data_IF_438957775619
#
_entry.id   IF_438957775619
#
_cell.length_a   1.000
_cell.length_b   1.000
_cell.length_c   1.000
_cell.angle_alpha   90.00
_cell.angle_beta   90.00
_cell.angle_gamma   90.00
#
_symmetry.space_group_name_H-M   'P 1'
#
loop_
_entity.id
_entity.type
_entity.pdbx_description
1 polymer ?
#
# COMPACT_ATOMS: atom_id res chain seq x y z
N UNK A 1 -22.29 -5.46 -79.40
CA UNK A 1 -22.36 -6.04 -77.89
C UNK A 1 -21.70 -6.23 -77.11
N UNK A 2 -20.76 -5.55 -75.84
CA UNK A 2 -19.87 -5.87 -75.45
C UNK A 2 -20.83 -7.26 -74.19
N UNK A 3 -20.13 -8.19 -74.20
CA UNK A 3 -20.70 -9.32 -72.85
C UNK A 3 -19.71 -8.97 -71.89
N UNK A 4 -20.30 -8.40 -70.75
CA UNK A 4 -19.27 -8.41 -69.38
C UNK A 4 -19.21 -9.56 -68.66
N UNK A 5 -17.69 -10.05 -68.58
CA UNK A 5 -17.43 -11.78 -68.03
C UNK A 5 -17.65 -11.10 -66.91
N UNK A 6 -18.68 -11.49 -65.83
CA UNK A 6 -18.83 -11.48 -64.97
C UNK A 6 -18.03 -12.77 -64.00
N UNK A 7 -16.73 -12.72 -63.40
CA UNK A 7 -15.85 -13.32 -63.05
C UNK A 7 -16.40 -13.82 -61.70
N UNK A 8 -16.46 -15.32 -61.95
CA UNK A 8 -17.17 -16.30 -60.94
C UNK A 8 -16.02 -16.26 -60.16
N UNK A 9 -16.36 -16.53 -58.73
CA UNK A 9 -15.64 -16.86 -57.56
C UNK A 9 -15.58 -18.40 -57.73
N UNK A 10 -13.95 -18.34 -58.01
CA UNK A 10 -12.95 -19.81 -57.84
C UNK A 10 -13.04 -20.46 -56.78
N UNK A 11 -13.31 -21.91 -57.12
CA UNK A 11 -13.44 -22.99 -55.81
C UNK A 11 -12.33 -22.74 -54.65
N UNK A 12 -10.80 -22.14 -55.23
CA UNK A 12 -9.92 -21.96 -54.31
C UNK A 12 -10.23 -20.62 -53.60
N UNK A 13 -11.06 -19.78 -53.33
CA UNK A 13 -11.18 -18.91 -52.70
C UNK A 13 -12.03 -19.17 -51.40
N UNK A 14 -12.85 -19.98 -51.69
CA UNK A 14 -14.04 -20.26 -51.30
C UNK A 14 -13.27 -21.02 -49.87
N UNK A 15 -12.63 -22.19 -50.18
CA UNK A 15 -11.71 -22.98 -49.55
C UNK A 15 -10.85 -22.00 -48.47
N UNK A 16 -10.22 -20.82 -49.25
CA UNK A 16 -9.38 -20.11 -48.57
C UNK A 16 -9.98 -19.11 -47.29
N UNK A 17 -11.03 -18.90 -48.01
CA UNK A 17 -12.24 -18.02 -46.90
C UNK A 17 -12.06 -18.72 -45.80
N UNK A 18 -12.89 -19.98 -46.06
CA UNK A 18 -13.28 -20.69 -44.80
C UNK A 18 -12.01 -21.16 -44.03
N UNK A 19 -11.00 -21.33 -44.68
CA UNK A 19 -9.58 -21.29 -43.61
C UNK A 19 -9.67 -19.99 -42.84
N UNK A 20 -9.42 -18.93 -43.76
CA UNK A 20 -9.00 -17.68 -42.58
C UNK A 20 -9.78 -17.37 -41.97
N UNK A 21 -11.01 -17.55 -42.13
CA UNK A 21 -12.22 -17.81 -41.18
C UNK A 21 -12.15 -18.40 -39.67
N UNK A 22 -11.91 -19.74 -40.06
CA UNK A 22 -11.61 -20.62 -39.18
C UNK A 22 -10.42 -19.81 -37.70
N UNK A 23 -9.56 -20.23 -38.72
CA UNK A 23 -8.35 -19.20 -37.87
C UNK A 23 -9.11 -18.00 -37.29
N UNK A 24 -9.31 -17.00 -37.41
CA UNK A 24 -9.90 -16.03 -37.21
C UNK A 24 -10.81 -16.27 -36.00
N UNK A 25 -11.90 -16.76 -36.38
CA UNK A 25 -13.00 -17.15 -34.98
C UNK A 25 -12.54 -17.97 -33.78
N UNK A 26 -11.13 -18.67 -34.33
CA UNK A 26 -10.20 -19.45 -33.05
C UNK A 26 -9.50 -18.45 -32.48
N UNK A 27 -9.02 -17.36 -33.12
CA UNK A 27 -7.81 -16.41 -32.31
C UNK A 27 -8.86 -15.64 -31.37
N UNK A 28 -10.19 -14.81 -31.85
CA UNK A 28 -11.26 -14.27 -31.16
C UNK A 28 -11.76 -15.03 -29.99
N UNK A 29 -12.09 -16.45 -30.06
CA UNK A 29 -12.42 -17.20 -29.00
C UNK A 29 -11.15 -17.26 -27.81
N UNK A 30 -10.39 -17.78 -28.68
CA UNK A 30 -9.19 -17.99 -27.78
C UNK A 30 -8.93 -16.37 -26.91
N UNK A 31 -9.19 -15.04 -27.26
CA UNK A 31 -8.79 -14.44 -26.63
C UNK A 31 -9.95 -13.61 -25.58
N UNK A 32 -10.83 -13.93 -25.77
CA UNK A 32 -12.62 -14.13 -25.06
C UNK A 32 -12.43 -14.83 -23.89
N UNK A 33 -12.11 -15.77 -23.83
CA UNK A 33 -11.55 -17.06 -23.05
C UNK A 33 -10.38 -16.57 -21.94
N UNK A 34 -9.36 -16.23 -22.29
CA UNK A 34 -8.26 -15.54 -21.96
C UNK A 34 -8.84 -14.44 -20.78
N UNK A 35 -9.20 -13.55 -21.67
CA UNK A 35 -9.71 -11.92 -21.09
C UNK A 35 -10.91 -12.51 -19.82
N UNK A 36 -11.53 -13.57 -19.78
CA UNK A 36 -13.01 -13.88 -18.93
C UNK A 36 -11.63 -15.06 -17.61
N UNK A 37 -11.03 -15.61 -17.25
CA UNK A 37 -9.90 -15.81 -17.18
C UNK A 37 -9.36 -14.96 -16.36
N UNK A 38 -8.61 -13.51 -17.16
CA UNK A 38 -8.01 -12.79 -16.42
C UNK A 38 -8.49 -11.88 -15.02
N UNK A 39 -9.93 -11.98 -15.91
CA UNK A 39 -10.92 -10.88 -14.96
C UNK A 39 -11.25 -11.84 -13.48
N UNK A 40 -11.68 -12.86 -14.38
CA UNK A 40 -11.90 -14.00 -12.80
C UNK A 40 -10.39 -14.11 -11.74
N UNK A 41 -9.28 -14.47 -11.86
CA UNK A 41 -8.09 -14.06 -11.40
C UNK A 41 -8.44 -12.82 -10.54
N UNK A 42 -8.64 -11.49 -11.35
CA UNK A 42 -8.29 -9.88 -10.64
C UNK A 42 -9.45 -10.07 -9.59
N UNK A 43 -10.92 -10.26 -9.66
CA UNK A 43 -11.54 -10.93 -9.26
C UNK A 43 -11.38 -11.41 -7.86
N UNK A 44 -10.98 -12.87 -7.63
CA UNK A 44 -10.42 -13.92 -6.64
C UNK A 44 -9.15 -12.87 -5.72
N UNK A 45 -8.27 -11.91 -6.47
CA UNK A 45 -7.16 -11.53 -6.01
C UNK A 45 -8.05 -10.24 -5.09
N UNK A 46 -8.46 -9.45 -5.59
CA UNK A 46 -9.63 -8.21 -5.27
C UNK A 46 -10.00 -8.56 -3.72
N UNK A 47 -10.86 -10.25 -3.39
CA UNK A 47 -11.60 -10.53 -2.40
C UNK A 47 -10.41 -11.36 -1.60
N UNK A 48 -9.53 -11.63 -2.06
CA UNK A 48 -8.24 -11.83 -0.89
C UNK A 48 -7.65 -11.07 -0.01
N UNK A 49 -7.44 -9.50 -0.71
CA UNK A 49 -7.08 -8.35 -0.50
C UNK A 49 -8.43 -7.81 0.60
N UNK A 50 -9.29 -8.14 0.63
CA UNK A 50 -10.80 -7.43 1.27
C UNK A 50 -10.52 -8.58 2.28
N UNK A 51 -10.47 -9.60 2.32
CA UNK A 51 -10.50 -10.70 3.27
C UNK A 51 -9.24 -10.78 4.02
N UNK A 52 -7.90 -10.62 3.30
CA UNK A 52 -6.33 -9.86 4.49
C UNK A 52 -6.70 -8.83 5.47
N UNK A 53 -7.64 -7.52 4.40
CA UNK A 53 -7.78 -6.61 5.61
C UNK A 53 -8.82 -6.58 6.36
N UNK A 54 -9.87 -7.18 6.31
CA UNK A 54 -10.71 -7.62 7.28
C UNK A 54 -10.07 -8.47 8.53
N UNK A 55 -9.18 -9.35 8.17
CA UNK A 55 -8.24 -9.82 9.41
C UNK A 55 -7.62 -9.07 9.94
N UNK A 56 -6.91 -8.43 9.42
CA UNK A 56 -6.01 -7.19 10.05
C UNK A 56 -7.20 -6.02 11.19
N UNK A 57 -8.14 -6.31 10.79
CA UNK A 57 -9.14 -4.76 11.15
C UNK A 57 -9.43 -6.02 12.55
N UNK A 58 -9.88 -7.68 12.34
CA UNK A 58 -10.51 -7.83 13.47
C UNK A 58 -9.05 -8.12 14.19
N UNK A 59 -8.23 -8.34 14.11
CA UNK A 59 -6.75 -8.18 15.04
C UNK A 59 -6.37 -6.97 15.62
N UNK A 60 -6.24 -5.47 14.77
CA UNK A 60 -6.86 -4.42 15.62
C UNK A 60 -7.38 -4.55 16.63
N UNK A 61 -8.95 -5.11 16.44
CA UNK A 61 -10.24 -4.76 17.25
C UNK A 61 -9.99 -5.74 18.78
N UNK A 62 -9.23 -7.22 18.50
CA UNK A 62 -8.53 -7.97 19.65
C UNK A 62 -7.77 -7.31 20.28
N UNK A 63 -6.59 -6.33 19.51
CA UNK A 63 -5.70 -5.33 20.29
C UNK A 63 -5.95 -3.94 21.47
N UNK A 64 -7.26 -3.63 20.74
CA UNK A 64 -7.85 -2.71 21.20
C UNK A 64 -9.04 -3.42 22.71
N UNK A 65 -8.73 -4.62 22.83
CA UNK A 65 -9.38 -4.96 23.66
C UNK A 65 -8.99 -5.56 25.17
N UNK A 66 -7.13 -6.02 24.55
CA UNK A 66 -6.15 -6.33 25.10
C UNK A 66 -5.33 -6.34 24.56
N UNK A 67 -4.11 -5.69 24.48
CA UNK A 67 -2.61 -5.81 23.65
C UNK A 67 -1.75 -7.50 24.22
N UNK A 68 -2.76 -8.01 25.46
CA UNK A 68 -2.00 -9.29 25.79
C UNK A 68 -2.60 -10.48 25.38
N UNK A 69 -3.91 -10.37 24.83
CA UNK A 69 -4.35 -11.28 23.72
C UNK A 69 -4.00 -11.26 22.00
N UNK A 70 -3.10 -10.54 21.85
CA UNK A 70 -1.98 -10.80 20.65
C UNK A 70 -0.69 -11.27 20.85
N UNK A 71 -0.44 -12.57 21.69
CA UNK A 71 0.73 -13.20 21.96
C UNK A 71 1.27 -13.24 20.86
N UNK A 72 3.01 -13.23 20.71
CA UNK A 72 3.79 -13.31 19.88
C UNK A 72 4.19 -15.19 19.97
N UNK A 73 4.80 -15.28 19.19
CA UNK A 73 5.07 -16.90 19.20
C UNK A 73 4.12 -17.82 18.45
N UNK A 74 2.91 -17.61 18.29
CA UNK A 74 2.14 -18.57 17.57
C UNK A 74 2.40 -18.17 16.52
N UNK A 75 2.47 -19.06 15.51
CA UNK A 75 3.20 -19.39 13.81
C UNK A 75 1.64 -19.72 13.50
N UNK A 76 0.60 -19.56 12.55
CA UNK A 76 -0.18 -20.29 12.21
C UNK A 76 -2.12 -19.94 13.03
N UNK A 77 -2.06 -19.12 13.37
CA UNK A 77 -3.77 -18.64 14.35
C UNK A 77 -4.34 -18.27 13.28
N UNK A 78 -5.68 -18.38 13.33
CA UNK A 78 -6.76 -18.11 12.82
C UNK A 78 -7.95 -17.27 13.20
N UNK A 79 -8.72 -16.76 12.58
CA UNK A 79 -9.82 -16.06 13.18
C UNK A 79 -11.04 -17.57 13.54
N UNK A 80 -11.72 -17.37 14.97
CA UNK A 80 -12.36 -17.80 15.13
C UNK A 80 -14.21 -17.18 16.16
N UNK A 81 -14.73 -17.28 16.28
CA UNK A 81 -15.93 -16.53 17.22
C UNK A 81 -16.08 -17.32 17.90
N UNK A 82 -15.66 -16.89 19.30
CA UNK A 82 -15.98 -16.93 20.47
C UNK A 82 -17.40 -16.36 20.92
N UNK A 83 -18.55 -16.96 21.67
CA UNK A 83 -19.74 -16.44 21.33
C UNK A 83 -19.99 -15.42 20.77
N UNK A 84 -20.04 -14.26 21.08
CA UNK A 84 -20.64 -12.74 20.50
C UNK A 84 -19.64 -12.00 20.35
N UNK A 85 -18.43 -12.30 20.02
CA UNK A 85 -16.92 -11.80 19.73
C UNK A 85 -15.55 -12.67 18.85
N UNK A 86 -14.72 -11.95 18.42
CA UNK A 86 -13.51 -12.40 17.54
C UNK A 86 -13.18 -12.66 18.68
N UNK A 87 -12.29 -13.83 17.98
CA UNK A 87 -11.33 -14.17 19.14
C UNK A 87 -9.99 -15.34 17.61
N UNK A 88 -8.38 -14.89 18.31
CA UNK A 88 -7.58 -15.89 18.06
C UNK A 88 -7.33 -17.40 18.74
N UNK A 89 -7.79 -18.44 17.30
CA UNK A 89 -7.04 -19.40 17.81
C UNK A 89 -6.27 -20.40 17.00
N UNK A 90 -5.98 -21.55 17.45
CA UNK A 90 -4.66 -22.24 16.75
C UNK A 90 -5.72 -23.67 16.25
N UNK A 91 -5.69 -23.51 15.40
CA UNK A 91 -6.01 -24.80 14.92
C UNK A 91 -5.42 -26.27 14.88
N UNK A 92 -5.77 -27.12 15.04
CA UNK A 92 -5.20 -28.86 15.50
C UNK A 92 -5.93 -29.15 13.93
N UNK A 93 -5.78 -28.87 12.77
CA UNK A 93 -6.28 -29.65 11.75
C UNK A 93 -5.93 -28.79 10.45
N UNK A 94 -7.24 -29.08 9.36
CA UNK A 94 -7.04 -28.19 8.17
C UNK A 94 -8.17 -26.42 8.46
N UNK A 95 -7.31 -25.94 7.89
CA UNK A 95 -7.90 -24.41 8.21
C UNK A 95 -9.70 -23.88 8.00
N UNK A 96 -10.24 -23.45 8.11
CA UNK A 96 -11.86 -23.43 7.48
C UNK A 96 -11.14 -22.81 6.00
N UNK A 97 -12.73 -23.12 5.31
CA UNK A 97 -12.27 -22.26 3.93
C UNK A 97 -13.53 -21.37 3.82
N UNK A 98 -13.63 -20.15 4.00
CA UNK A 98 -14.12 -19.35 3.51
C UNK A 98 -14.76 -19.12 2.11
N UNK A 99 -15.89 -18.70 1.78
CA UNK A 99 -16.59 -19.19 1.08
C UNK A 99 -16.15 -20.05 0.01
N UNK A 100 -16.02 -21.55 0.79
CA UNK A 100 -15.48 -22.22 0.32
C UNK A 100 -14.30 -22.64 -0.72
N UNK A 101 -13.47 -21.87 -0.96
CA UNK A 101 -12.17 -21.44 -1.72
C UNK A 101 -10.65 -20.95 -0.93
N UNK A 102 -11.46 -19.74 -0.14
CA UNK A 102 -10.20 -19.10 0.76
C UNK A 102 -9.82 -19.63 1.78
N UNK A 103 -8.59 -19.50 2.18
CA UNK A 103 -8.10 -19.95 3.83
C UNK A 103 -6.67 -18.54 4.14
N UNK A 104 -7.12 -18.39 5.39
CA UNK A 104 -6.83 -17.14 6.09
C UNK A 104 -5.61 -17.86 7.17
N UNK A 105 -4.78 -17.04 7.27
CA UNK A 105 -3.57 -17.26 8.37
C UNK A 105 -3.08 -15.78 8.52
N UNK A 106 -2.78 -16.13 10.03
CA UNK A 106 -1.84 -15.04 10.61
C UNK A 106 -0.84 -15.45 11.45
N UNK A 107 -0.09 -14.45 11.23
CA UNK A 107 1.23 -14.76 12.38
C UNK A 107 1.45 -13.54 12.76
N UNK A 108 1.48 -13.74 14.07
CA UNK A 108 1.74 -12.78 15.09
C UNK A 108 3.61 -12.74 15.91
N UNK A 109 4.70 -11.87 15.50
CA UNK A 109 5.73 -11.80 15.97
C UNK A 109 6.05 -10.34 16.57
N UNK A 110 6.92 -10.50 17.29
CA UNK A 110 7.59 -9.08 17.96
C UNK A 110 8.19 -8.52 17.16
N UNK A 111 7.85 -7.19 17.15
CA UNK A 111 8.66 -6.31 15.82
C UNK A 111 10.06 -5.77 16.69
N UNK A 112 11.55 -7.12 15.86
CA UNK A 112 12.20 -6.08 16.46
C UNK A 112 12.99 -6.26 17.76
N UNK A 113 12.13 -7.37 18.63
CA UNK A 113 12.19 -8.12 19.61
C UNK A 113 11.60 -6.85 20.68
N UNK A 114 10.87 -6.12 20.02
CA UNK A 114 10.13 -4.77 21.03
C UNK A 114 9.03 -5.94 21.34
N UNK A 115 8.75 -6.27 22.59
CA UNK A 115 7.53 -6.81 22.82
C UNK A 115 6.17 -5.94 22.92
N UNK A 116 6.31 -4.68 23.29
CA UNK A 116 5.04 -3.61 22.95
C UNK A 116 4.92 -3.49 21.35
N UNK A 117 5.42 -4.13 20.40
CA UNK A 117 5.15 -3.65 19.09
C UNK A 117 4.90 -5.07 18.56
N UNK A 118 3.78 -5.45 18.04
CA UNK A 118 3.58 -6.50 17.31
C UNK A 118 3.41 -6.62 15.94
N UNK A 119 4.13 -7.25 14.91
CA UNK A 119 4.28 -7.20 13.53
C UNK A 119 3.19 -8.56 13.21
N UNK A 120 2.29 -8.13 12.40
CA UNK A 120 1.10 -9.06 12.13
C UNK A 120 0.55 -9.18 10.63
N UNK A 121 1.33 -10.61 10.15
CA UNK A 121 1.22 -11.07 8.66
C UNK A 121 -0.07 -11.66 8.21
N UNK A 122 -1.03 -11.59 7.45
CA UNK A 122 -2.01 -12.31 7.61
C UNK A 122 -1.59 -12.81 6.10
N UNK A 123 -1.91 -14.19 5.74
CA UNK A 123 -1.68 -15.00 4.52
C UNK A 123 -3.24 -14.87 4.24
N UNK A 124 -3.86 -14.62 2.95
CA UNK A 124 -4.76 -15.64 2.50
C UNK A 124 -4.50 -15.79 0.90
N UNK A 125 -4.67 -17.48 0.99
CA UNK A 125 -4.35 -18.42 0.12
C UNK A 125 -5.95 -18.75 -0.54
N UNK A 126 -5.82 -19.26 -1.69
CA UNK A 126 -7.28 -19.73 -2.43
C UNK A 126 -6.55 -21.00 -4.14
N UNK A 127 -7.24 -21.54 -3.84
CA UNK A 127 -7.63 -22.62 -4.83
C UNK A 127 -7.79 -22.33 -6.35
N UNK A 128 -7.45 -22.20 -7.26
CA UNK A 128 -7.60 -21.71 -8.73
C UNK A 128 -8.27 -23.14 -9.47
N UNK A 129 -9.14 -22.88 -10.27
CA UNK A 129 -9.75 -23.56 -11.39
C UNK A 129 -8.85 -23.92 -12.08
N UNK A 130 -7.77 -23.90 -12.66
CA UNK A 130 -6.84 -24.34 -13.31
C UNK A 130 -6.22 -25.10 -12.78
N UNK A 131 -5.86 -26.32 -12.38
CA UNK A 131 -4.89 -27.06 -11.54
C UNK A 131 -3.32 -26.42 -11.52
N UNK A 132 -2.68 -26.39 -10.25
CA UNK A 132 -1.30 -26.36 -9.59
C UNK A 132 -1.08 -25.14 -8.52
N UNK A 133 -2.26 -23.84 -9.57
CA UNK A 133 -1.55 -22.60 -9.08
C UNK A 133 -2.47 -22.02 -7.63
N UNK A 134 -1.71 -21.88 -6.69
CA UNK A 134 -2.32 -21.15 -5.48
C UNK A 134 -2.20 -19.65 -5.89
N UNK A 135 -3.42 -18.88 -5.57
CA UNK A 135 -3.03 -18.23 -5.51
C UNK A 135 -2.49 -17.18 -3.60
N UNK A 136 -1.93 -16.47 -4.06
CA UNK A 136 -1.71 -16.02 -2.26
C UNK A 136 -1.64 -14.17 -2.38
N UNK A 137 -1.77 -14.01 -1.72
CA UNK A 137 -1.74 -12.51 -0.89
C UNK A 137 -2.08 -12.06 0.10
N UNK A 138 -0.37 -11.16 0.64
CA UNK A 138 0.41 -10.69 1.84
C UNK A 138 -0.32 -9.46 2.17
N UNK A 139 -0.71 -9.11 3.78
CA UNK A 139 -1.37 -7.94 4.15
C UNK A 139 -0.61 -7.90 6.05
N UNK A 140 0.51 -7.25 5.82
CA UNK A 140 1.52 -6.96 7.10
C UNK A 140 0.91 -5.47 7.83
N UNK A 141 0.84 -5.81 9.14
CA UNK A 141 0.71 -4.32 9.99
C UNK A 141 1.48 -4.32 11.03
N UNK A 142 1.97 -3.80 11.75
CA UNK A 142 2.20 -2.65 12.77
C UNK A 142 1.23 -2.42 14.02
N UNK A 143 1.10 -2.97 15.04
CA UNK A 143 0.03 -2.97 16.12
C UNK A 143 1.58 -2.63 17.76
N UNK A 144 1.10 -0.93 18.02
CA UNK A 144 1.94 -1.10 19.09
C UNK A 144 1.00 -1.04 20.17
N UNK A 145 1.29 -1.74 21.80
CA UNK A 145 0.27 -1.37 22.94
C UNK A 145 0.32 0.12 23.02
N UNK A 146 -0.93 0.16 23.04
CA UNK A 146 -1.40 1.69 23.88
C UNK A 146 -1.93 2.14 25.19
N UNK A 147 -1.59 0.74 25.83
CA UNK A 147 -1.80 0.96 27.48
C UNK A 147 -1.15 1.62 27.78
N UNK A 148 -1.40 3.02 28.41
CA UNK A 148 -0.17 3.56 29.26
C UNK A 148 -0.56 2.65 30.67
N UNK A 149 1.07 2.31 31.26
CA UNK A 149 0.90 1.81 32.14
C UNK A 149 0.37 2.69 33.35
N UNK A 150 -0.85 3.04 34.40
CA UNK A 150 -1.00 4.10 35.21
C UNK A 150 -0.02 2.86 36.11
N UNK A 151 0.76 3.11 36.99
CA UNK A 151 1.35 2.42 37.64
C UNK A 151 0.88 2.32 39.30
N UNK A 152 0.45 1.62 39.66
CA UNK A 152 -0.18 1.12 40.82
C UNK A 152 0.50 0.95 41.77
N UNK A 153 1.61 1.87 41.87
CA UNK A 153 2.72 1.99 43.17
C UNK A 153 2.51 3.17 43.53
N UNK A 154 2.16 3.98 44.74
CA UNK A 154 2.52 4.78 45.45
C UNK A 154 3.03 5.91 45.31
N UNK A 155 3.67 6.27 44.15
CA UNK A 155 4.31 8.33 43.55
C UNK A 155 4.32 7.73 42.34
N UNK A 156 3.10 7.40 41.45
CA UNK A 156 2.92 7.99 40.21
C UNK A 156 2.29 9.52 40.63
N UNK A 157 2.95 10.43 39.56
CA UNK A 157 2.01 11.38 39.11
C UNK A 157 0.94 11.55 38.60
N UNK A 158 -0.14 12.16 39.64
CA UNK A 158 -1.97 12.10 39.27
C UNK A 158 -2.38 12.83 38.57
N UNK A 159 -1.12 13.26 37.55
CA UNK A 159 -1.37 14.59 36.92
C UNK A 159 -0.44 14.32 35.42
N UNK A 160 -1.49 13.98 34.08
CA UNK A 160 -1.12 14.52 33.47
C UNK A 160 -1.60 15.86 32.16
N UNK A 161 -0.17 16.39 32.21
CA UNK A 161 -0.33 18.22 31.88
C UNK A 161 -0.45 18.04 30.37
N UNK A 162 -1.96 17.78 30.14
CA UNK A 162 -1.78 18.13 28.56
C UNK A 162 -1.82 19.68 28.07
N UNK A 163 -0.66 20.00 27.24
CA UNK A 163 -0.39 21.69 26.79
C UNK A 163 -1.44 22.24 25.91
N UNK A 164 -1.83 23.55 26.10
CA UNK A 164 -2.66 23.81 24.44
C UNK A 164 -1.13 23.58 23.46
N UNK A 165 -1.83 23.61 22.16
CA UNK A 165 -0.91 23.67 21.13
C UNK A 165 -0.34 25.13 21.12
N UNK A 166 -0.91 26.47 21.50
CA UNK A 166 -0.79 27.48 21.63
C UNK A 166 0.23 27.77 22.94
N UNK A 167 0.44 26.99 23.80
CA UNK A 167 1.34 26.64 25.02
C UNK A 167 2.60 25.95 24.45
N UNK A 168 2.33 25.12 23.80
CA UNK A 168 3.60 24.14 23.20
C UNK A 168 4.66 24.96 22.16
N UNK A 169 3.58 26.00 21.23
CA UNK A 169 4.48 27.03 20.30
C UNK A 169 5.01 28.04 21.24
N UNK A 170 4.48 28.23 21.99
CA UNK A 170 5.38 29.17 23.35
C UNK A 170 6.11 29.01 23.99
N UNK A 171 6.23 27.63 24.20
CA UNK A 171 7.48 26.71 25.04
C UNK A 171 7.15 27.47 26.72
N UNK A 172 5.93 27.41 26.77
CA UNK A 172 5.32 27.84 28.27
C UNK A 172 4.03 27.30 28.59
N UNK A 173 3.99 27.25 29.78
CA UNK A 173 2.28 26.44 30.27
C UNK A 173 1.74 27.43 31.27
N UNK A 174 1.58 28.90 30.80
CA UNK A 174 1.42 29.94 31.55
C UNK A 174 -0.50 30.58 31.35
N UNK A 175 -0.58 29.84 30.27
CA UNK A 175 -2.01 30.21 29.84
C UNK A 175 -3.02 29.05 30.17
N UNK A 176 -3.65 29.38 31.30
CA UNK A 176 -4.94 28.69 32.03
C UNK A 176 -4.66 27.26 31.56
N UNK A 177 -3.81 26.61 32.58
CA UNK A 177 -3.70 25.03 32.54
C UNK A 177 -5.05 24.65 32.65
N UNK A 178 -6.09 23.99 31.80
CA UNK A 178 -7.01 23.64 32.19
C UNK A 178 -6.94 21.92 32.54
N UNK A 179 -6.43 22.25 33.83
CA UNK A 179 -6.77 20.48 35.09
C UNK A 179 -7.91 20.15 34.40
N UNK A 180 -7.28 19.17 33.68
CA UNK A 180 -8.73 18.15 33.11
C UNK A 180 -8.23 17.07 34.73
N UNK A 181 -9.03 17.54 35.71
CA UNK A 181 -9.71 16.66 36.50
C UNK A 181 -10.12 15.70 36.48
N UNK A 182 -9.49 14.65 36.19
CA UNK A 182 -9.94 13.34 35.76
C UNK A 182 -10.92 12.77 37.12
N UNK A 183 -12.10 13.28 37.52
CA UNK A 183 -12.73 12.77 38.84
C UNK A 183 -13.70 11.49 38.06
N UNK A 184 -12.96 10.33 37.74
CA UNK A 184 -13.51 9.12 37.72
C UNK A 184 -12.86 8.23 36.36
N UNK A 185 -13.25 6.78 35.90
CA UNK A 185 -12.42 6.37 35.32
C UNK A 185 -12.85 6.10 34.17
N UNK A 186 -12.68 7.09 33.42
CA UNK A 186 -12.60 7.91 31.70
C UNK A 186 -11.09 7.88 31.12
N UNK A 187 -11.54 6.79 30.40
CA UNK A 187 -9.91 6.89 29.50
C UNK A 187 -9.24 7.85 28.47
N UNK A 188 -8.46 8.38 27.98
CA UNK A 188 -8.10 9.42 27.35
C UNK A 188 -7.30 8.37 26.34
N UNK A 189 -8.23 8.35 25.28
CA UNK A 189 -8.25 8.12 23.74
C UNK A 189 -7.28 8.56 22.92
N UNK A 190 -5.88 8.30 22.73
CA UNK A 190 -4.92 9.26 21.55
C UNK A 190 -5.34 7.92 20.37
N UNK A 191 -5.53 8.36 19.64
CA UNK A 191 -5.62 7.92 18.24
C UNK A 191 -4.46 7.11 18.04
N UNK A 192 -4.09 5.29 17.10
CA UNK A 192 -2.73 5.42 16.58
C UNK A 192 -2.15 5.59 15.92
N UNK A 193 -0.96 6.43 14.87
CA UNK A 193 -0.15 6.33 13.94
C UNK A 193 -0.14 5.09 13.48
N UNK A 194 -0.59 4.92 11.91
CA UNK A 194 -0.55 3.98 10.72
C UNK A 194 0.73 3.54 9.85
N UNK A 195 1.45 2.82 10.29
CA UNK A 195 2.34 3.26 9.16
C UNK A 195 2.15 1.96 8.00
N UNK A 196 2.49 2.38 6.13
CA UNK A 196 1.64 2.28 5.26
C UNK A 196 3.12 0.92 4.85
N UNK A 197 2.61 -0.19 4.54
CA UNK A 197 3.63 -1.49 3.30
C UNK A 197 3.98 -1.28 2.49
N UNK A 198 5.37 -2.06 2.49
CA UNK A 198 6.29 -2.20 1.40
C UNK A 198 6.10 -3.27 0.38
N UNK A 199 5.21 -3.00 -0.78
CA UNK A 199 6.00 -3.96 -2.18
C UNK A 199 6.83 -4.78 -2.43
N UNK A 200 7.06 -6.29 -2.53
CA UNK A 200 7.94 -6.80 -3.31
C UNK A 200 7.88 -7.40 -5.05
N UNK A 201 8.81 -7.13 -5.65
CA UNK A 201 8.81 -7.31 -7.22
C UNK A 201 10.14 -7.86 -7.25
N UNK A 202 10.00 -8.73 -8.54
CA UNK A 202 11.40 -9.71 -8.82
C UNK A 202 12.05 -10.02 -10.22
N UNK A 203 12.50 -9.44 -10.78
CA UNK A 203 13.62 -9.18 -11.81
C UNK A 203 14.13 -7.83 -12.42
N UNK A 204 15.31 -7.68 -13.54
CA UNK A 204 15.85 -6.29 -13.33
C UNK A 204 15.20 -5.44 -13.59
N UNK A 205 14.06 -5.27 -13.07
CA UNK A 205 12.90 -3.97 -13.84
C UNK A 205 13.73 -2.89 -13.38
N UNK A 206 13.38 -1.48 -14.13
CA UNK A 206 12.86 0.03 -13.93
C UNK A 206 11.86 -0.07 -13.38
N UNK A 207 11.57 0.30 -12.08
CA UNK A 207 10.33 0.61 -11.37
C UNK A 207 9.91 1.46 -11.37
N UNK A 208 9.20 2.74 -11.83
CA UNK A 208 8.37 3.53 -11.75
C UNK A 208 6.96 3.42 -11.74
N UNK A 209 7.34 3.97 -10.03
CA UNK A 209 6.32 3.99 -9.19
C UNK A 209 4.90 4.61 -9.73
N UNK A 210 3.65 4.53 -9.43
CA UNK A 210 2.97 4.87 -10.16
C UNK A 210 2.86 7.02 -9.54
N UNK A 211 2.08 7.46 -10.82
CA UNK A 211 2.28 8.82 -10.43
C UNK A 211 1.37 9.38 -9.46
N UNK A 212 2.17 10.12 -8.44
CA UNK A 212 1.50 10.51 -7.43
C UNK A 212 1.00 11.99 -7.43
N UNK A 213 -0.15 12.90 -7.90
CA UNK A 213 0.10 13.92 -7.85
C UNK A 213 0.30 14.69 -6.36
N UNK A 214 0.93 15.41 -6.29
CA UNK A 214 1.29 16.21 -4.89
C UNK A 214 0.95 17.14 -5.18
N UNK A 215 -0.71 17.47 -4.90
CA UNK A 215 -0.52 19.39 -4.47
C UNK A 215 -1.83 19.49 -3.96
N UNK A 216 -2.51 20.32 -3.30
CA UNK A 216 -3.68 21.11 -2.66
C UNK A 216 -4.28 22.06 -3.61
N UNK A 217 -5.01 22.81 -3.61
CA UNK A 217 -5.48 24.47 -4.17
C UNK A 217 -4.41 25.41 -3.61
N UNK A 218 -4.28 26.52 -4.06
CA UNK A 218 -3.23 27.47 -3.76
C UNK A 218 -2.19 27.35 -3.28
N UNK A 219 -1.37 25.96 -4.24
CA UNK A 219 0.06 26.09 -4.34
C UNK A 219 1.00 27.19 -4.82
N UNK A 220 1.55 28.25 -3.76
CA UNK A 220 2.37 28.94 -4.59
C UNK A 220 3.47 28.47 -5.16
N UNK A 221 4.47 27.39 -4.37
CA UNK A 221 5.67 27.33 -4.58
C UNK A 221 5.93 25.59 -3.86
N UNK A 222 6.91 24.97 -5.06
CA UNK A 222 7.54 23.80 -4.11
C UNK A 222 8.83 24.07 -3.36
N UNK A 223 8.78 23.57 -1.72
CA UNK A 223 10.28 24.36 -1.09
C UNK A 223 11.28 23.04 -1.45
N UNK A 224 10.59 22.01 -0.65
CA UNK A 224 11.93 20.84 -0.43
C UNK A 224 11.33 19.54 -0.40
N UNK A 225 11.89 18.51 -1.13
CA UNK A 225 12.01 16.85 -0.90
C UNK A 225 12.64 16.42 -0.37
N UNK A 226 12.24 15.36 0.44
CA UNK A 226 12.77 14.52 1.28
C UNK A 226 12.22 12.97 1.00
N UNK A 227 13.13 12.05 1.30
CA UNK A 227 12.90 10.25 0.90
C UNK A 227 13.27 9.34 2.09
N UNK A 228 12.56 9.08 2.41
CA UNK A 228 13.18 7.19 3.53
C UNK A 228 13.23 6.17 2.64
N UNK A 229 14.81 5.89 2.22
CA UNK A 229 15.09 5.19 1.53
C UNK A 229 16.01 4.02 1.88
N UNK A 230 15.81 2.60 2.11
CA UNK A 230 16.57 1.53 2.15
C UNK A 230 17.83 1.36 0.14
N UNK A 231 18.83 1.68 0.91
CA UNK A 231 19.95 1.71 -0.07
C UNK A 231 21.09 1.01 0.25
N UNK A 232 20.71 -0.16 0.11
CA UNK A 232 21.69 -1.66 -0.02
C UNK A 232 23.16 -1.43 -0.82
N UNK A 233 24.13 -1.71 -0.05
CA UNK A 233 25.66 -1.51 -1.05
C UNK A 233 25.61 -1.31 -2.53
N UNK A 234 26.17 -0.76 -3.36
CA UNK A 234 26.04 -0.55 -4.38
C UNK A 234 24.80 -0.62 -5.11
N UNK A 235 23.81 0.17 -4.49
CA UNK A 235 22.09 0.42 -5.49
C UNK A 235 22.32 2.32 -5.86
N UNK A 236 21.46 2.58 -6.29
CA UNK A 236 21.54 3.93 -5.99
C UNK A 236 20.02 4.00 -6.83
N UNK A 237 18.76 5.67 -6.01
CA UNK A 237 17.96 5.96 -6.20
C UNK A 237 17.90 7.68 -6.46
N UNK A 238 17.59 7.62 -7.92
CA UNK A 238 17.59 8.92 -8.68
C UNK A 238 16.02 9.45 -8.55
N UNK A 239 16.13 10.95 -8.32
CA UNK A 239 14.61 11.68 -8.44
C UNK A 239 14.27 13.14 -9.41
N UNK A 240 13.61 13.11 -10.37
CA UNK A 240 13.21 13.85 -10.99
C UNK A 240 11.92 14.37 -10.84
N UNK A 241 11.36 15.55 -11.12
CA UNK A 241 10.40 16.44 -11.10
C UNK A 241 9.89 16.76 -12.26
N UNK A 242 8.16 17.18 -12.14
CA UNK A 242 7.87 17.89 -13.11
C UNK A 242 6.44 18.42 -12.73
N UNK A 243 6.00 19.64 -13.14
CA UNK A 243 4.53 20.08 -13.04
C UNK A 243 3.81 19.50 -14.11
N UNK A 244 2.22 19.07 -13.64
CA UNK A 244 1.30 18.95 -14.38
C UNK A 244 -0.24 19.45 -14.18
N UNK A 245 -0.56 19.76 -15.21
CA UNK A 245 -1.89 20.63 -14.87
C UNK A 245 -3.02 19.79 -14.23
N UNK A 246 -4.31 20.04 -13.96
CA UNK A 246 -5.40 19.48 -13.65
C UNK A 246 -5.97 18.34 -14.26
N UNK A 247 -5.68 18.83 -15.65
CA UNK A 247 -6.28 18.09 -16.65
C UNK A 247 -5.40 17.17 -17.33
N UNK A 248 -4.15 17.05 -16.55
CA UNK A 248 -3.07 15.91 -16.65
C UNK A 248 -2.10 16.45 -17.77
N UNK A 249 -2.36 17.37 -18.37
CA UNK A 249 -1.70 17.98 -19.21
C UNK A 249 -0.13 18.21 -18.60
N UNK A 250 1.26 18.05 -19.37
CA UNK A 250 2.13 18.41 -18.69
C UNK A 250 2.63 20.03 -19.17
N UNK A 251 2.82 20.88 -17.92
CA UNK A 251 3.77 21.89 -17.71
C UNK A 251 5.06 22.60 -18.48
N UNK A 252 5.47 20.95 -18.75
CA UNK A 252 6.92 21.17 -18.97
C UNK A 252 7.71 19.87 -19.29
N UNK A 253 8.83 19.82 -19.21
CA UNK A 253 10.52 18.78 -19.08
C UNK A 253 10.52 18.27 -17.54
N UNK A 254 10.57 17.34 -17.60
CA UNK A 254 11.53 16.82 -16.51
C UNK A 254 12.55 17.33 -15.56
N UNK A 255 12.94 17.61 -14.95
CA UNK A 255 14.32 17.89 -14.43
C UNK A 255 15.29 16.95 -14.37
N UNK A 256 16.70 17.78 -14.48
CA UNK A 256 17.84 16.73 -14.34
C UNK A 256 17.51 15.65 -12.91
N UNK A 257 17.83 14.17 -13.25
CA UNK A 257 17.79 13.28 -11.85
C UNK A 257 18.64 13.65 -10.45
N UNK A 258 18.70 13.87 -9.99
CA UNK A 258 19.19 14.27 -8.49
C UNK A 258 18.83 12.74 -7.57
N UNK A 259 20.14 12.78 -6.89
CA UNK A 259 20.15 11.59 -6.25
C UNK A 259 20.21 12.46 -4.92
N UNK A 260 19.05 11.41 -3.53
CA UNK A 260 19.05 11.95 -2.26
C UNK A 260 20.15 11.43 -1.52
N UNK A 261 20.87 12.41 -0.59
CA UNK A 261 22.19 11.84 -0.25
C UNK A 261 22.07 11.64 1.89
N UNK A 262 20.35 12.04 2.24
CA UNK A 262 20.21 12.32 3.19
C UNK A 262 20.11 13.74 4.06
N UNK A 263 20.17 14.65 2.50
CA UNK A 263 20.22 15.87 2.77
C UNK A 263 18.93 16.77 1.47
N UNK A 264 17.66 17.26 1.83
CA UNK A 264 16.72 17.57 1.91
C UNK A 264 17.14 18.23 0.27
N UNK A 265 16.49 17.67 -1.13
CA UNK A 265 16.57 18.66 -2.12
C UNK A 265 15.30 19.59 -2.32
N UNK A 266 16.44 20.92 -2.73
CA UNK A 266 15.54 22.31 -2.94
C UNK A 266 15.02 21.70 -3.66
N UNK A 267 13.94 22.41 -4.30
CA UNK A 267 12.87 22.57 -4.78
C UNK A 267 12.99 23.93 -5.83
N UNK A 268 13.02 24.65 -4.71
CA UNK A 268 13.13 26.58 -5.41
C UNK A 268 14.11 26.55 -6.00
N UNK A 269 14.82 26.59 -6.05
CA UNK A 269 15.78 26.08 -7.21
C UNK A 269 15.61 25.50 -8.71
N UNK A 270 14.78 25.07 -8.70
CA UNK A 270 14.53 23.84 -10.35
C UNK A 270 13.62 24.84 -11.15
N UNK A 271 13.99 25.01 -12.23
CA UNK A 271 13.44 26.25 -13.18
C UNK A 271 12.12 25.59 -13.77
N UNK A 272 12.16 24.50 -13.58
CA UNK A 272 11.26 23.51 -14.04
C UNK A 272 9.89 23.73 -13.55
N UNK A 273 10.09 23.87 -11.84
CA UNK A 273 8.93 23.87 -11.16
C UNK A 273 8.48 25.15 -10.74
N UNK A 274 8.11 26.42 -11.47
CA UNK A 274 7.86 27.43 -11.65
C UNK A 274 6.33 27.22 -12.07
N UNK A 275 5.36 27.31 -11.15
CA UNK A 275 3.89 27.50 -11.01
C UNK A 275 3.60 28.77 -11.33
N UNK A 276 2.93 28.70 -12.78
CA UNK A 276 1.80 29.56 -13.47
C UNK A 276 0.59 29.92 -13.60
N UNK A 277 -0.04 28.31 -12.44
CA UNK A 277 -1.20 28.54 -12.33
C UNK A 277 -1.74 27.88 -10.81
N UNK A 278 -1.49 28.31 -9.58
CA UNK A 278 -1.59 27.82 -8.29
C UNK A 278 -2.57 26.56 -8.23
N UNK A 279 -4.13 27.06 -8.79
CA UNK A 279 -4.72 26.24 -8.63
C UNK A 279 -4.86 25.28 -9.39
N UNK A 280 -4.40 24.87 -10.38
CA UNK A 280 -4.07 23.68 -11.63
C UNK A 280 -2.45 23.12 -11.35
N UNK A 281 -2.06 23.36 -10.75
CA UNK A 281 -0.36 22.92 -10.95
C UNK A 281 -0.37 22.05 -9.79
N UNK A 282 0.18 20.39 -10.19
CA UNK A 282 0.41 19.14 -9.24
C UNK A 282 1.58 18.90 -9.70
N UNK A 283 2.57 18.82 -8.34
CA UNK A 283 4.20 18.60 -8.79
C UNK A 283 3.56 16.62 -9.13
N UNK A 284 4.96 16.07 -10.21
CA UNK A 284 5.41 14.68 -9.91
C UNK A 284 6.82 14.39 -9.73
N UNK A 285 6.50 13.00 -9.12
CA UNK A 285 7.77 12.88 -8.63
C UNK A 285 7.94 11.41 -9.81
N UNK A 286 9.38 11.15 -10.38
CA UNK A 286 9.60 9.79 -10.21
C UNK A 286 10.81 9.26 -10.19
N UNK A 287 10.99 8.60 -9.53
CA UNK A 287 11.80 7.56 -8.82
C UNK A 287 12.23 6.67 -9.72
N UNK A 288 13.90 6.42 -9.89
CA UNK A 288 14.39 5.35 -10.49
C UNK A 288 15.33 5.00 -9.80
N UNK A 289 15.56 3.50 -9.81
CA UNK A 289 16.00 2.30 -8.81
C UNK A 289 16.85 1.95 -9.35
N UNK A 290 18.34 2.17 -9.03
CA UNK A 290 19.29 1.10 -9.92
C UNK A 290 20.00 0.55 -9.28
N UNK A 291 20.56 -0.53 -9.39
CA UNK A 291 21.50 -1.78 -8.99
C UNK A 291 21.97 -2.17 -10.15
N UNK A 292 23.52 -2.74 -9.45
CA UNK A 292 24.63 -3.46 -9.83
C UNK A 292 24.46 -5.25 -9.49
N UNK A 293 23.49 -5.24 -8.73
CA UNK A 293 23.74 -6.55 -8.08
C UNK A 293 22.62 -6.75 -7.79
N UNK A 294 22.33 -8.00 -8.86
CA UNK A 294 21.05 -9.12 -8.95
C UNK A 294 19.92 -9.51 -7.68
N UNK A 295 20.56 -9.35 -6.55
CA UNK A 295 19.70 -10.13 -5.52
C UNK A 295 19.36 -8.61 -4.14
N UNK A 296 19.91 -7.03 -4.66
CA UNK A 296 19.47 -5.96 -3.60
C UNK A 296 18.71 -5.46 -4.62
N UNK A 297 17.47 -4.92 -4.38
CA UNK A 297 17.01 -3.43 -4.53
C UNK A 297 16.90 -2.54 -3.99
N UNK A 298 17.15 -1.37 -3.85
CA UNK A 298 16.93 -0.29 -3.44
C UNK A 298 15.12 -0.24 -3.10
N UNK A 299 14.96 0.14 -1.73
CA UNK A 299 13.37 0.84 -1.73
C UNK A 299 13.27 2.29 -1.68
N UNK A 300 12.54 2.89 -1.90
CA UNK A 300 11.73 4.02 -1.27
C UNK A 300 10.58 3.52 -0.39
N UNK A 301 10.43 4.25 0.98
CA UNK A 301 9.57 3.64 1.67
C UNK A 301 8.35 4.69 1.54
N UNK A 302 8.72 5.20 1.72
CA UNK A 302 7.86 7.17 2.34
C UNK A 302 9.03 8.45 1.27
N UNK A 303 8.06 9.62 1.49
CA UNK A 303 8.92 10.91 0.80
C UNK A 303 7.58 12.01 1.25
N UNK A 304 8.57 13.12 1.62
CA UNK A 304 7.87 14.48 2.05
C UNK A 304 8.30 15.31 1.21
N UNK A 305 6.98 16.31 0.83
CA UNK A 305 7.12 17.33 0.00
C UNK A 305 6.17 18.34 0.88
N UNK A 306 7.65 19.35 0.95
CA UNK A 306 7.09 20.84 1.55
C UNK A 306 6.73 21.77 -0.25
N UNK A 307 5.63 22.13 0.38
CA UNK A 307 4.96 23.40 -0.30
C UNK A 307 4.78 24.50 -0.03
#
# INVERSE_FOLDING_TARGET
>A
MKFSVKKGFSLIEIILAVALFAVYTLMVSGSFAYGNNSTFLAGNRLRAIFLAEQALEIVRNIRDESFSKISSGDNELYLDVFGNHWGLKKIIGEPEKIDGIYTRKITISDYEGNVNIKKIVVEVSWDQISAKQQGKVYSETLLADNEIPIGSGGDAPTEITITTQVDWEKGTTDGNIDTLVVEGDGDIKLMPYSPTKPLKYKTPGTHTTLFSQIGTTEVSQYISFSAIEDKPKNTSVSYRFRLTNSDGSWTGDWTEPKTYSGSLIDLAILPQLVISDPNNSFLQVESKLSTSQNNKTPQVFDFTIKY
#
